data_IF_991991311476
#
_entry.id   IF_991991311476
#
_cell.length_a   1.000
_cell.length_b   1.000
_cell.length_c   1.000
_cell.angle_alpha   90.00
_cell.angle_beta   90.00
_cell.angle_gamma   90.00
#
_symmetry.space_group_name_H-M   'P 1'
#
loop_
_entity.id
_entity.type
_entity.pdbx_description
1 polymer ?
#
# COMPACT_ATOMS: atom_id res chain seq x y z
N UNK A 1 -3.55 9.00 -7.46
CA UNK A 1 -2.06 9.14 -7.37
C UNK A 1 -1.21 8.18 -8.02
N UNK A 2 -0.31 8.48 -9.13
CA UNK A 2 0.85 6.85 -9.04
C UNK A 2 2.11 7.41 -8.47
N UNK A 3 2.02 6.54 -7.31
CA UNK A 3 3.38 6.88 -7.02
C UNK A 3 5.00 7.17 -7.68
N UNK A 4 5.94 7.89 -7.18
CA UNK A 4 7.15 8.21 -8.21
C UNK A 4 7.72 6.18 -8.43
N UNK A 5 8.17 6.29 -9.43
CA UNK A 5 8.59 4.90 -9.83
C UNK A 5 7.73 4.43 -10.37
N UNK A 6 6.09 4.47 -10.42
CA UNK A 6 5.13 3.55 -11.08
C UNK A 6 4.35 4.22 -12.05
N UNK A 7 3.55 3.68 -13.03
CA UNK A 7 2.68 4.56 -13.58
C UNK A 7 3.49 5.11 -14.75
N UNK A 8 3.19 6.57 -14.79
CA UNK A 8 3.22 7.17 -15.48
C UNK A 8 4.13 8.59 -15.28
N UNK A 9 4.26 8.35 -13.57
CA UNK A 9 5.43 9.27 -12.71
C UNK A 9 6.47 9.08 -13.10
N UNK A 10 7.73 9.90 -12.48
CA UNK A 10 9.40 10.09 -12.88
C UNK A 10 9.50 8.77 -12.69
N UNK A 11 10.02 8.06 -13.41
CA UNK A 11 10.98 6.21 -13.28
C UNK A 11 12.69 7.06 -13.22
N UNK A 12 13.28 6.65 -11.93
CA UNK A 12 14.91 6.88 -11.38
C UNK A 12 15.40 5.81 -11.85
N UNK A 13 15.02 4.54 -13.20
CA UNK A 13 15.36 3.00 -13.30
C UNK A 13 14.65 3.05 -14.55
N UNK A 14 15.78 2.85 -15.57
CA UNK A 14 15.24 2.43 -16.81
C UNK A 14 14.39 1.72 -17.73
N UNK A 15 14.63 0.40 -16.40
CA UNK A 15 13.36 -1.04 -16.72
C UNK A 15 12.29 -0.92 -16.02
N UNK A 16 11.38 -0.31 -16.77
CA UNK A 16 9.94 -0.60 -16.84
C UNK A 16 9.44 -1.27 -15.37
N UNK A 17 9.89 -2.52 -15.42
CA UNK A 17 9.37 -3.72 -14.53
C UNK A 17 10.13 -3.02 -12.87
N UNK A 18 11.08 -2.25 -12.38
CA UNK A 18 11.74 -2.34 -11.68
C UNK A 18 11.17 -0.61 -10.93
N UNK A 19 11.15 -1.01 -9.56
CA UNK A 19 10.77 0.18 -8.70
C UNK A 19 11.98 0.73 -8.19
N UNK A 20 12.42 1.84 -8.04
CA UNK A 20 13.42 2.40 -7.00
C UNK A 20 13.35 3.84 -6.35
N UNK A 21 13.45 3.95 -4.89
CA UNK A 21 13.75 5.40 -4.40
C UNK A 21 14.51 5.27 -3.86
N UNK A 22 15.20 6.23 -3.29
CA UNK A 22 15.82 6.74 -2.46
C UNK A 22 15.83 7.06 -0.98
N UNK A 23 14.67 7.64 -0.70
CA UNK A 23 14.20 7.77 0.76
C UNK A 23 12.77 7.79 0.46
N UNK A 24 11.87 6.87 0.92
CA UNK A 24 10.56 6.37 1.44
C UNK A 24 10.00 8.02 1.67
N UNK A 25 10.22 8.92 2.31
CA UNK A 25 9.59 10.05 2.84
C UNK A 25 9.22 11.03 1.40
N UNK A 26 9.87 10.46 0.44
CA UNK A 26 9.60 11.17 -0.65
C UNK A 26 8.31 11.01 -1.11
N UNK A 27 7.75 9.66 -0.73
CA UNK A 27 6.33 9.20 -1.19
C UNK A 27 5.16 9.72 -0.06
N UNK A 28 5.61 10.12 0.93
CA UNK A 28 4.99 11.04 1.92
C UNK A 28 4.63 12.43 1.42
N UNK A 29 6.07 13.07 0.99
CA UNK A 29 5.74 14.46 0.67
C UNK A 29 5.05 14.59 -0.68
N UNK A 30 5.51 13.64 -1.72
CA UNK A 30 4.36 13.93 -2.80
C UNK A 30 2.79 13.54 -2.75
N UNK A 31 2.72 12.53 -2.08
CA UNK A 31 1.30 12.42 -1.68
C UNK A 31 0.48 13.28 -0.78
N UNK A 32 1.07 13.81 0.34
CA UNK A 32 0.75 15.21 0.91
C UNK A 32 0.44 16.22 -0.08
N UNK A 33 1.47 16.75 -0.77
CA UNK A 33 1.23 17.78 -1.50
C UNK A 33 0.80 17.85 -2.73
N UNK A 34 -0.06 16.44 -2.97
CA UNK A 34 -0.80 16.12 -4.37
C UNK A 34 -2.09 16.34 -4.03
N UNK A 35 -2.15 15.58 -2.19
CA UNK A 35 -3.59 15.43 -1.59
C UNK A 35 -4.14 16.92 -1.28
N UNK A 36 -3.32 17.80 -0.70
CA UNK A 36 -3.26 19.29 -0.55
C UNK A 36 -3.70 20.37 -1.54
N UNK A 37 -2.97 19.85 -2.44
CA UNK A 37 -3.10 20.86 -3.87
C UNK A 37 -4.41 20.05 -5.02
N UNK A 38 -3.93 19.33 -5.22
CA UNK A 38 -4.96 18.60 -6.24
C UNK A 38 -6.23 18.21 -5.81
N UNK A 39 -5.88 16.83 -4.71
CA UNK A 39 -7.33 16.27 -4.01
C UNK A 39 -8.46 17.53 -3.51
N UNK A 40 -8.02 18.47 -2.69
CA UNK A 40 -8.67 19.69 -2.46
C UNK A 40 -9.10 20.63 -3.55
N UNK A 41 -8.54 20.59 -4.31
CA UNK A 41 -9.23 21.66 -5.63
C UNK A 41 -10.64 20.42 -5.99
N UNK A 42 -9.97 19.39 -6.32
CA UNK A 42 -11.31 18.80 -6.76
C UNK A 42 -12.50 18.37 -6.05
N UNK A 43 -12.09 18.51 -4.80
CA UNK A 43 -12.88 17.91 -3.41
C UNK A 43 -14.11 19.00 -3.72
N UNK A 44 -13.43 20.54 -3.76
CA UNK A 44 -14.58 21.54 -3.80
C UNK A 44 -15.15 21.72 -2.64
N UNK A 45 -14.29 21.68 -1.58
CA UNK A 45 -15.36 22.32 -0.44
C UNK A 45 -15.69 21.02 0.14
N UNK A 46 -15.71 19.47 -0.42
CA UNK A 46 -16.58 18.01 0.63
C UNK A 46 -15.29 17.65 1.02
N UNK A 47 -15.97 16.68 1.69
CA UNK A 47 -15.04 15.89 2.88
C UNK A 47 -13.92 15.31 1.18
N UNK A 48 -12.82 15.27 1.48
CA UNK A 48 -11.31 14.49 1.21
C UNK A 48 -11.20 12.96 1.49
N UNK A 49 -11.22 12.28 1.36
CA UNK A 49 -11.48 10.70 2.26
C UNK A 49 -10.28 10.29 1.47
N UNK A 50 -9.73 9.22 1.79
CA UNK A 50 -8.18 9.02 1.58
C UNK A 50 -8.77 6.92 1.13
N UNK A 51 -8.45 6.53 -0.23
CA UNK A 51 -9.01 5.32 -0.18
C UNK A 51 -7.12 4.61 -0.93
N UNK A 52 -6.55 3.58 -0.17
CA UNK A 52 -5.74 3.05 -0.56
C UNK A 52 -5.00 1.25 -0.44
N UNK A 53 -4.27 0.92 -1.15
CA UNK A 53 -4.04 -0.10 -1.32
C UNK A 53 -2.21 -0.65 -1.26
N UNK A 54 -2.34 -1.76 -0.55
CA UNK A 54 -0.98 -2.56 -0.54
C UNK A 54 0.16 -1.35 -0.39
N UNK A 55 1.06 -0.94 -0.55
CA UNK A 55 2.15 -0.06 -0.99
C UNK A 55 1.71 1.30 -0.34
N UNK A 56 0.96 2.04 -1.49
CA UNK A 56 0.06 2.83 -1.29
C UNK A 56 -1.07 3.06 0.18
N UNK A 57 -1.21 2.04 0.90
CA UNK A 57 -1.69 1.64 2.20
C UNK A 57 -0.59 1.76 3.35
N UNK A 58 0.53 1.55 3.09
CA UNK A 58 1.96 1.87 3.92
C UNK A 58 2.18 3.59 4.29
N UNK A 59 1.85 3.85 2.77
CA UNK A 59 2.42 5.17 2.31
C UNK A 59 1.17 5.99 3.16
N UNK A 60 -0.05 5.75 2.75
CA UNK A 60 -1.05 6.48 3.40
C UNK A 60 -1.44 7.11 4.83
N UNK A 61 -0.96 5.69 5.54
CA UNK A 61 -0.72 5.19 6.91
C UNK A 61 0.44 6.55 7.43
N UNK A 62 1.51 6.29 6.58
CA UNK A 62 2.65 7.64 7.05
C UNK A 62 1.92 8.64 6.72
N UNK A 63 1.25 8.99 5.71
CA UNK A 63 1.01 10.47 5.33
C UNK A 63 0.10 10.89 6.90
N UNK A 64 -0.97 9.92 7.18
CA UNK A 64 -1.75 10.38 8.35
C UNK A 64 -1.14 10.86 9.56
N UNK A 65 -0.24 9.82 9.74
CA UNK A 65 0.83 10.43 11.26
C UNK A 65 1.30 11.50 11.10
N UNK A 66 1.77 11.83 9.64
CA UNK A 66 2.60 13.36 9.70
C UNK A 66 1.62 15.03 9.39
N UNK A 67 0.87 14.62 8.78
CA UNK A 67 -0.81 15.14 8.31
C UNK A 67 -1.84 14.56 8.88
N UNK A 68 -2.67 14.60 10.07
CA UNK A 68 -3.21 14.12 10.91
C UNK A 68 -4.63 14.86 10.56
N UNK A 69 -5.23 15.61 10.02
CA UNK A 69 -5.92 16.98 9.52
C UNK A 69 -5.78 16.40 8.01
N UNK A 70 -5.34 16.00 7.37
CA UNK A 70 -5.48 16.15 5.82
C UNK A 70 -6.58 15.44 4.82
N UNK A 71 -7.16 13.96 5.66
CA UNK A 71 -8.20 13.58 5.05
C UNK A 71 -9.08 14.00 5.99
N UNK A 72 -10.49 13.31 5.54
CA UNK A 72 -11.67 13.41 6.87
C UNK A 72 -11.92 11.66 7.53
N UNK A 73 -11.56 10.97 6.37
CA UNK A 73 -11.92 9.45 6.28
C UNK A 73 -10.63 8.39 5.73
N UNK A 74 -10.17 7.67 5.97
CA UNK A 74 -9.48 6.69 5.27
C UNK A 74 -9.85 5.00 5.35
N UNK A 75 -9.39 4.62 4.49
CA UNK A 75 -10.04 3.00 4.19
C UNK A 75 -8.77 2.84 3.00
N UNK A 76 -8.37 1.42 4.07
CA UNK A 76 -6.47 0.94 4.61
C UNK A 76 -6.92 -0.76 3.99
N UNK A 77 -6.95 -0.90 1.94
CA UNK A 77 -7.23 -2.22 1.73
C UNK A 77 -5.97 -3.19 1.76
N UNK A 78 -5.54 -4.24 2.47
CA UNK A 78 -4.12 -4.56 2.70
C UNK A 78 -3.22 -3.79 2.83
N UNK A 79 -2.69 -3.06 3.48
CA UNK A 79 -1.66 -1.90 3.79
C UNK A 79 -0.30 -2.80 3.75
N UNK A 80 0.74 -2.15 3.21
CA UNK A 80 2.02 -2.93 3.55
C UNK A 80 2.52 -2.00 4.38
N UNK A 81 1.90 -2.29 5.91
CA UNK A 81 2.60 -1.66 7.00
C UNK A 81 3.62 -3.07 7.86
N UNK A 82 3.74 -4.25 6.80
CA UNK A 82 5.10 -4.72 6.31
C UNK A 82 5.13 -5.30 5.80
N UNK A 83 6.08 -5.23 4.27
CA UNK A 83 6.26 -6.18 3.57
C UNK A 83 6.85 -7.65 4.00
N UNK A 84 6.43 -8.44 3.52
CA UNK A 84 6.96 -9.85 3.36
C UNK A 84 8.54 -10.06 2.91
N UNK A 85 9.44 -10.26 3.27
CA UNK A 85 11.07 -10.67 2.74
C UNK A 85 11.58 -11.72 2.67
N UNK A 86 10.92 -12.80 2.93
CA UNK A 86 11.25 -14.55 2.82
C UNK A 86 12.61 -14.49 3.89
N UNK A 87 12.68 -13.72 4.82
CA UNK A 87 13.54 -13.81 6.03
C UNK A 87 13.28 -12.94 7.05
N UNK A 88 14.07 -13.33 8.83
CA UNK A 88 14.11 -12.25 9.34
C UNK A 88 14.25 -10.45 8.98
N UNK A 89 13.23 -9.90 9.38
CA UNK A 89 13.32 -8.50 8.51
C UNK A 89 14.82 -7.59 9.02
N UNK A 90 15.48 -8.16 10.31
CA UNK A 90 16.49 -7.02 10.95
C UNK A 90 17.97 -7.82 9.62
N UNK A 91 17.91 -9.44 9.58
CA UNK A 91 18.70 -9.68 8.21
C UNK A 91 18.53 -9.25 6.78
N UNK A 92 17.47 -9.04 6.26
CA UNK A 92 16.89 -8.30 5.12
C UNK A 92 17.57 -6.87 5.24
N UNK A 93 17.34 -6.03 6.28
CA UNK A 93 17.86 -4.77 6.71
C UNK A 93 19.12 -4.73 6.11
N UNK A 94 19.92 -5.14 7.03
CA UNK A 94 21.61 -5.59 7.07
C UNK A 94 21.34 -5.20 5.66
N UNK A 95 21.07 -6.63 4.85
CA UNK A 95 22.03 -7.14 3.72
C UNK A 95 21.48 -6.03 2.96
N UNK A 96 20.39 -5.94 2.83
CA UNK A 96 19.53 -4.44 1.56
C UNK A 96 20.82 -3.26 2.13
N UNK A 97 20.87 -3.00 2.98
CA UNK A 97 21.70 -1.82 3.40
C UNK A 97 23.36 -1.67 3.18
N UNK A 98 23.73 -3.01 3.45
CA UNK A 98 25.28 -3.00 2.81
C UNK A 98 25.27 -3.17 1.26
N UNK A 99 24.22 -4.00 0.43
CA UNK A 99 24.40 -3.98 -0.70
C UNK A 99 24.19 -2.02 -1.78
N UNK A 100 23.21 -1.63 -1.05
CA UNK A 100 23.27 -0.27 -0.65
C UNK A 100 24.64 0.31 -1.10
N UNK A 101 24.69 0.69 0.00
CA UNK A 101 26.08 1.12 0.38
C UNK A 101 27.65 0.65 -0.93
N UNK A 102 27.42 -0.35 -1.43
CA UNK A 102 28.20 -1.08 -2.41
C UNK A 102 28.18 -0.68 -3.16
N UNK A 103 26.79 0.18 -3.52
CA UNK A 103 26.24 1.07 -5.30
C UNK A 103 25.03 0.28 -5.70
N UNK A 104 24.28 -1.22 -5.49
CA UNK A 104 23.79 -2.13 -5.96
C UNK A 104 22.58 -2.16 -5.89
N UNK A 105 21.69 -0.32 -4.90
CA UNK A 105 20.96 -0.26 -4.43
C UNK A 105 20.15 -0.12 -6.17
N UNK A 106 20.19 0.11 -6.88
CA UNK A 106 19.81 0.39 -7.83
C UNK A 106 19.28 -1.48 -9.12
N UNK A 107 19.98 -2.24 -8.53
CA UNK A 107 20.16 -3.97 -8.37
C UNK A 107 18.86 -4.22 -8.07
N UNK A 108 18.36 -5.34 -8.88
CA UNK A 108 17.38 -6.10 -8.67
C UNK A 108 17.30 -6.60 -7.32
N UNK A 109 15.86 -7.25 -6.24
CA UNK A 109 15.74 -7.87 -5.29
C UNK A 109 16.00 -9.70 -5.78
N UNK A 110 17.16 -10.30 -5.21
CA UNK A 110 17.36 -11.74 -6.07
C UNK A 110 15.58 -12.81 -6.04
N UNK A 111 15.24 -13.34 -6.66
CA UNK A 111 14.13 -14.09 -6.86
C UNK A 111 13.09 -13.06 -7.46
N UNK A 112 13.35 -12.01 -7.59
CA UNK A 112 12.85 -10.85 -8.53
C UNK A 112 12.42 -11.22 -9.65
N UNK A 113 11.61 -10.83 -10.77
CA UNK A 113 11.40 -11.13 -12.14
C UNK A 113 11.08 -9.97 -12.83
N UNK A 114 11.45 -9.63 -13.89
CA UNK A 114 10.85 -8.70 -15.04
C UNK A 114 9.00 -8.99 -15.30
N UNK A 115 8.25 -8.21 -15.81
CA UNK A 115 6.58 -8.10 -16.24
C UNK A 115 6.64 -9.34 -17.20
N UNK A 116 5.74 -10.32 -16.96
CA UNK A 116 5.15 -11.29 -18.12
C UNK A 116 4.27 -11.39 -18.76
N UNK A 117 4.59 -11.15 -20.39
CA UNK A 117 3.14 -10.81 -20.66
C UNK A 117 2.22 -12.01 -20.70
N UNK A 118 2.60 -13.41 -20.37
CA UNK A 118 1.97 -14.86 -19.78
C UNK A 118 1.40 -14.66 -18.34
N UNK A 119 0.19 -15.02 -18.76
CA UNK A 119 -0.65 -14.99 -17.23
C UNK A 119 -0.61 -16.26 -17.02
N UNK A 120 -0.47 -16.70 -15.26
CA UNK A 120 -0.33 -17.50 -14.91
C UNK A 120 -1.57 -17.63 -13.71
N UNK A 121 -2.65 -18.04 -14.21
CA UNK A 121 -3.95 -18.24 -13.52
C UNK A 121 -3.72 -18.91 -12.05
N UNK A 122 -3.16 -20.00 -11.78
CA UNK A 122 -2.98 -20.89 -10.91
C UNK A 122 -2.40 -19.96 -9.73
N UNK A 123 -1.72 -18.50 -9.89
CA UNK A 123 -0.99 -17.87 -8.58
C UNK A 123 -2.27 -16.61 -8.24
N UNK A 124 -3.23 -17.14 -8.99
CA UNK A 124 -4.80 -15.92 -8.70
C UNK A 124 -5.76 -16.87 -7.98
N UNK A 125 -5.53 -18.18 -7.97
CA UNK A 125 -6.42 -19.16 -8.01
C UNK A 125 -7.53 -18.92 -6.61
N UNK A 126 -8.64 -18.33 -6.73
CA UNK A 126 -9.82 -18.27 -5.98
C UNK A 126 -10.26 -16.91 -6.25
N UNK A 127 -9.51 -15.63 -6.76
CA UNK A 127 -9.20 -14.62 -7.36
C UNK A 127 -11.08 -14.77 -8.63
N UNK A 128 -11.42 -13.34 -8.86
CA UNK A 128 -12.36 -13.42 -10.23
C UNK A 128 -11.06 -13.50 -11.08
N UNK A 129 -11.16 -14.52 -12.67
CA UNK A 129 -10.47 -14.96 -13.44
C UNK A 129 -10.90 -13.63 -14.22
N UNK A 130 -12.16 -12.90 -14.66
CA UNK A 130 -12.53 -11.97 -15.24
C UNK A 130 -11.42 -11.20 -14.99
N UNK A 131 -11.61 -10.55 -13.84
CA UNK A 131 -11.01 -9.19 -13.01
C UNK A 131 -9.20 -9.38 -13.36
N UNK A 132 -8.57 -10.73 -12.95
CA UNK A 132 -7.36 -10.68 -12.91
C UNK A 132 -6.71 -10.65 -14.67
N UNK A 133 -7.51 -11.18 -15.39
CA UNK A 133 -7.24 -10.93 -17.08
C UNK A 133 -7.50 -9.71 -17.12
N UNK A 134 -8.89 -9.10 -17.15
CA UNK A 134 -8.70 -7.22 -17.31
C UNK A 134 -7.25 -6.76 -16.34
N UNK A 135 -6.94 -6.97 -15.66
CA UNK A 135 -6.06 -6.30 -15.08
C UNK A 135 -4.76 -6.35 -15.72
N UNK A 136 -4.32 -8.06 -15.91
CA UNK A 136 -3.34 -8.39 -16.30
C UNK A 136 -3.27 -7.53 -17.99
N UNK A 137 -4.75 -7.50 -18.71
CA UNK A 137 -4.33 -6.80 -20.18
C UNK A 137 -4.01 -5.27 -19.63
N UNK A 138 -4.40 -4.53 -18.96
CA UNK A 138 -4.24 -3.48 -18.50
C UNK A 138 -2.40 -3.53 -18.58
N UNK A 139 -2.12 -3.91 -18.01
CA UNK A 139 -0.24 -3.93 -17.71
C UNK A 139 0.61 -4.81 -18.89
N UNK A 140 -0.21 -5.40 -20.08
CA UNK A 140 0.24 -5.76 -20.85
C UNK A 140 0.34 -4.84 -21.88
N UNK A 141 -1.21 -3.78 -22.31
CA UNK A 141 -1.27 -2.54 -23.17
C UNK A 141 0.02 -1.35 -23.06
N UNK A 142 -0.05 -1.06 -21.77
CA UNK A 142 0.75 -0.17 -21.02
C UNK A 142 1.82 -0.61 -20.50
N UNK A 143 3.33 -0.34 -21.09
CA UNK A 143 4.79 -0.80 -20.54
C UNK A 143 4.87 0.11 -18.91
N UNK A 144 4.00 1.02 -19.38
CA UNK A 144 4.38 2.17 -17.85
C UNK A 144 3.47 1.51 -16.40
N UNK A 145 2.85 0.41 -16.60
CA UNK A 145 1.88 -0.03 -15.82
C UNK A 145 2.91 -1.47 -15.18
N UNK A 146 3.97 -2.08 -15.89
CA UNK A 146 4.50 -3.41 -15.87
C UNK A 146 5.56 -3.30 -14.54
N UNK A 147 5.65 -2.35 -13.32
CA UNK A 147 6.38 -2.48 -12.41
C UNK A 147 5.65 -3.75 -11.41
N UNK A 148 6.61 -4.86 -11.49
CA UNK A 148 7.12 -5.81 -10.93
C UNK A 148 7.91 -6.34 -9.96
N UNK A 149 8.68 -5.94 -10.04
CA UNK A 149 10.11 -6.40 -9.14
C UNK A 149 10.66 -4.82 -8.44
N UNK A 150 11.35 -5.11 -7.35
CA UNK A 150 11.75 -4.77 -5.91
C UNK A 150 13.32 -4.32 -6.79
N UNK A 151 13.38 -2.93 -6.49
CA UNK A 151 15.62 -3.14 -6.05
C UNK A 151 16.00 -3.02 -4.90
N UNK A 152 16.84 -3.17 -4.21
CA UNK A 152 17.13 -3.57 -3.02
C UNK A 152 17.32 -1.90 -2.51
N UNK A 153 17.39 -0.64 -3.21
CA UNK A 153 17.14 0.73 -2.67
C UNK A 153 15.67 0.34 -1.91
N UNK A 154 14.52 0.14 -2.74
CA UNK A 154 13.36 0.07 -2.58
C UNK A 154 12.77 -0.67 -1.43
N UNK A 155 13.49 -2.24 -1.58
CA UNK A 155 12.89 -3.07 -0.44
C UNK A 155 13.97 -2.46 0.75
N UNK A 156 15.40 -2.21 1.14
CA UNK A 156 15.64 -1.42 2.27
C UNK A 156 14.54 -0.05 3.10
N UNK A 157 13.95 0.38 1.93
CA UNK A 157 13.24 1.70 2.20
C UNK A 157 11.92 1.19 2.21
N UNK A 158 11.64 0.23 2.01
CA UNK A 158 9.85 -0.37 2.12
C UNK A 158 10.26 -0.66 3.85
N UNK A 159 11.06 -1.74 4.48
CA UNK A 159 11.40 -1.85 5.45
C UNK A 159 11.59 -0.95 6.61
N UNK A 160 11.90 0.40 6.00
CA UNK A 160 12.55 1.53 7.03
C UNK A 160 10.96 2.36 7.13
N UNK A 161 9.83 2.73 6.02
CA UNK A 161 8.77 2.87 6.27
C UNK A 161 8.18 2.32 7.08
N UNK A 162 7.92 1.18 7.14
CA UNK A 162 7.64 -0.01 8.32
C UNK A 162 8.06 -0.12 9.35
N UNK A 163 9.29 0.00 9.55
CA UNK A 163 10.05 0.74 10.84
C UNK A 163 8.71 2.16 11.82
N UNK A 164 9.45 3.10 10.72
CA UNK A 164 8.47 4.58 11.14
C UNK A 164 7.15 4.79 11.27
N UNK A 165 6.05 3.56 10.62
CA UNK A 165 4.73 3.61 10.55
C UNK A 165 3.93 3.48 12.08
N UNK A 166 5.15 2.03 12.46
CA UNK A 166 4.95 1.24 13.88
C UNK A 166 5.55 1.80 14.96
N UNK A 167 5.92 2.61 14.76
CA UNK A 167 6.05 3.70 16.02
C UNK A 167 5.27 4.15 17.27
N UNK A 168 4.43 3.99 18.49
CA UNK A 168 3.74 4.00 19.54
C UNK A 168 3.42 5.12 18.99
N UNK A 169 4.48 6.49 18.88
CA UNK A 169 4.23 7.50 18.96
C UNK A 169 3.74 8.73 17.51
N UNK A 170 3.74 7.65 16.35
CA UNK A 170 3.32 7.56 15.25
C UNK A 170 2.15 7.39 14.88
N UNK A 171 1.52 6.02 15.32
CA UNK A 171 0.42 5.49 15.38
C UNK A 171 -0.87 6.19 16.29
N UNK A 172 -0.27 6.77 17.62
CA UNK A 172 -0.73 7.44 18.31
C UNK A 172 -1.31 8.94 17.60
N UNK A 173 -0.75 9.57 16.81
CA UNK A 173 -0.97 10.91 15.93
C UNK A 173 -1.99 10.21 14.57
N UNK A 174 -2.58 9.51 14.91
CA UNK A 174 -3.81 9.43 13.60
C UNK A 174 -4.63 9.64 14.20
N UNK A 175 -5.64 10.67 14.14
CA UNK A 175 -6.87 11.42 14.13
C UNK A 175 -7.85 10.98 13.30
N UNK A 176 -7.66 10.79 11.99
CA UNK A 176 -8.44 10.28 10.71
C UNK A 176 -9.32 9.08 10.93
N UNK A 177 -10.44 9.21 11.00
CA UNK A 177 -10.97 7.85 11.22
C UNK A 177 -10.59 6.97 10.08
N UNK A 178 -10.31 5.75 10.47
CA UNK A 178 -9.73 4.24 9.46
C UNK A 178 -10.87 3.42 9.42
N UNK A 179 -10.78 3.27 8.08
CA UNK A 179 -11.40 1.68 7.85
C UNK A 179 -10.51 0.60 7.31
N UNK A 180 -9.63 0.01 8.05
CA UNK A 180 -8.63 -1.47 7.84
C UNK A 180 -8.90 -2.60 7.19
N UNK A 181 -8.71 -3.02 5.98
CA UNK A 181 -9.26 -4.43 4.90
C UNK A 181 -7.97 -5.20 5.33
N UNK A 182 -7.87 -6.57 5.83
CA UNK A 182 -7.06 -7.71 6.05
C UNK A 182 -7.25 -8.58 5.15
N UNK A 183 -6.54 -9.13 3.85
CA UNK A 183 -6.11 -10.02 3.31
C UNK A 183 -6.33 -11.72 4.03
N UNK A 184 -6.42 -12.65 4.19
CA UNK A 184 -6.43 -13.93 5.16
C UNK A 184 -5.18 -14.65 4.56
N UNK A 185 -5.14 -14.36 3.14
CA UNK A 185 -3.90 -14.62 2.31
C UNK A 185 -3.38 -14.74 1.62
N UNK A 186 -2.76 -13.33 2.23
CA UNK A 186 -1.50 -12.13 1.74
C UNK A 186 -0.51 -12.95 2.12
N UNK A 187 0.64 -12.78 0.24
CA UNK A 187 1.49 -13.44 0.17
C UNK A 187 2.34 -12.43 0.13
N UNK A 188 2.05 -11.06 0.19
CA UNK A 188 2.63 -9.72 0.12
C UNK A 188 2.74 -8.95 1.34
N UNK A 189 2.20 -8.92 1.84
CA UNK A 189 2.13 -8.00 3.40
C UNK A 189 1.53 -8.83 4.06
N UNK A 190 2.68 -8.96 5.83
CA UNK A 190 2.04 -9.93 6.85
C UNK A 190 1.00 -8.89 7.72
N UNK A 191 0.62 -9.84 7.67
CA UNK A 191 -0.96 -9.52 8.80
C UNK A 191 -0.59 -9.48 10.09
N UNK A 192 0.48 -9.68 11.04
CA UNK A 192 0.42 -9.42 11.96
C UNK A 192 0.92 -8.01 12.41
N UNK A 193 2.12 -7.57 11.88
CA UNK A 193 2.19 -5.80 11.80
C UNK A 193 0.89 -4.89 11.55
N UNK A 194 0.48 -5.62 10.12
CA UNK A 194 -1.40 -4.49 10.58
C UNK A 194 -2.04 -4.53 11.31
N UNK A 195 -1.98 -5.88 13.36
CA UNK A 195 -2.79 -6.38 13.67
C UNK A 195 -2.08 -5.30 14.98
N UNK A 196 -0.83 -5.38 14.89
CA UNK A 196 0.26 -4.14 15.94
C UNK A 196 -0.17 -2.61 15.35
N UNK A 197 -0.03 -2.37 14.28
CA UNK A 197 -1.13 -1.14 14.19
C UNK A 197 -2.00 -0.34 14.11
N UNK A 198 -3.50 -1.54 14.07
CA UNK A 198 -4.40 -1.20 14.52
C UNK A 198 -4.95 -1.21 16.09
N UNK A 199 -3.41 -1.88 17.08
CA UNK A 199 -4.02 -1.84 18.47
C UNK A 199 -3.29 -0.34 18.83
N UNK A 200 -2.03 0.01 18.02
CA UNK A 200 -1.61 1.16 18.18
C UNK A 200 -2.10 2.20 18.30
N UNK A 201 -3.06 2.34 17.34
CA UNK A 201 -4.06 3.55 16.60
C UNK A 201 -4.68 3.70 17.70
N UNK A 202 -5.57 2.44 17.95
CA UNK A 202 -6.56 2.33 19.16
C UNK A 202 -5.95 2.82 20.82
N UNK A 203 -4.45 2.50 20.76
CA UNK A 203 -4.18 3.11 22.32
C UNK A 203 -3.95 4.42 22.04
N UNK A 204 -3.31 4.58 21.44
CA UNK A 204 -3.31 6.42 21.05
C UNK A 204 -4.63 6.98 20.83
N UNK A 205 -5.81 6.55 21.00
CA UNK A 205 -6.96 7.07 21.01
C UNK A 205 -7.58 7.48 20.06
N UNK A 206 -7.36 6.51 18.70
CA UNK A 206 -7.51 7.02 17.45
C UNK A 206 -8.85 5.90 17.12
N UNK A 207 -9.47 6.00 16.06
CA UNK A 207 -10.74 5.46 15.66
C UNK A 207 -10.28 4.58 14.38
N UNK A 208 -10.25 3.55 14.74
CA UNK A 208 -9.85 2.52 13.46
C UNK A 208 -10.79 1.33 13.84
N UNK A 209 -11.45 0.77 12.43
CA UNK A 209 -12.12 -0.50 12.50
C UNK A 209 -11.33 -1.52 11.29
N UNK A 210 -10.97 -2.73 12.08
CA UNK A 210 -10.82 -3.89 10.97
C UNK A 210 -11.35 -4.60 11.03
N UNK A 211 -11.25 -5.09 9.68
CA UNK A 211 -12.59 -5.91 8.98
C UNK A 211 -11.39 -7.04 8.39
N UNK A 212 -11.12 -8.36 8.38
CA UNK A 212 -10.64 -9.63 7.81
C UNK A 212 -11.23 -10.44 7.02
N UNK A 213 -11.03 -10.54 5.88
CA UNK A 213 -11.07 -11.46 4.68
C UNK A 213 -10.50 -12.33 4.77
N UNK A 214 -11.38 -13.39 5.46
CA UNK A 214 -10.22 -14.80 5.97
C UNK A 214 -9.45 -15.69 4.71
N UNK A 215 -10.22 -15.43 3.76
CA UNK A 215 -10.15 -16.21 2.28
C UNK A 215 -9.36 -15.32 1.05
N UNK A 216 -9.44 -14.35 1.05
CA UNK A 216 -9.28 -13.16 0.82
C UNK A 216 -7.49 -13.73 -0.15
N UNK A 217 -7.31 -13.23 -1.12
CA UNK A 217 -5.81 -12.56 -1.91
C UNK A 217 -5.61 -11.19 -1.81
N UNK A 218 -4.31 -10.85 -1.36
CA UNK A 218 -3.92 -9.18 -1.23
C UNK A 218 -5.10 -8.48 -2.07
N UNK A 219 -5.22 -8.53 -3.49
CA UNK A 219 -6.24 -8.21 -4.19
C UNK A 219 -7.63 -8.38 -4.39
N UNK A 220 -8.16 -8.04 -2.82
CA UNK A 220 -9.34 -7.79 -2.38
C UNK A 220 -10.27 -7.65 -3.41
N UNK A 221 -10.42 -6.29 -4.21
CA UNK A 221 -11.07 -6.21 -5.08
C UNK A 221 -11.29 -7.00 -6.58
N UNK A 222 -9.88 -8.22 -6.58
CA UNK A 222 -9.67 -8.83 -7.53
C UNK A 222 -10.62 -10.18 -7.04
N UNK A 223 -11.23 -10.30 -5.77
CA UNK A 223 -12.14 -11.60 -5.46
C UNK A 223 -13.37 -11.60 -6.47
N UNK A 224 -14.42 -12.72 -5.76
CA UNK A 224 -15.76 -12.87 -7.15
C UNK A 224 -16.88 -11.87 -5.94
N UNK A 225 -17.62 -11.99 -7.14
CA UNK A 225 -18.64 -10.79 -6.61
C UNK A 225 -19.13 -11.03 -4.98
N UNK A 226 -19.28 -12.53 -4.32
CA UNK A 226 -19.66 -12.60 -3.05
C UNK A 226 -18.87 -12.15 -2.20
N UNK A 227 -17.30 -11.87 -2.17
CA UNK A 227 -16.94 -11.00 -1.58
C UNK A 227 -16.65 -9.41 -2.09
N UNK A 228 -16.31 -9.13 -3.46
CA UNK A 228 -16.34 -7.64 -3.76
C UNK A 228 -17.24 -7.05 -3.46
N UNK A 229 -18.89 -7.35 -3.87
CA UNK A 229 -19.79 -7.05 -3.09
C UNK A 229 -20.05 -6.22 -1.79
N UNK A 230 -19.81 -6.93 -0.79
CA UNK A 230 -19.99 -6.65 0.77
C UNK A 230 -18.56 -5.71 1.25
N UNK A 231 -17.36 -6.01 0.59
CA UNK A 231 -16.24 -5.20 0.94
C UNK A 231 -16.56 -3.85 -0.33
N UNK A 232 -17.04 -2.90 -1.08
CA UNK A 232 -17.31 -2.16 -1.80
C UNK A 232 -18.69 -1.42 -0.81
N UNK A 233 -19.57 -2.19 -0.57
CA UNK A 233 -20.80 -1.65 0.18
C UNK A 233 -19.91 -0.82 1.72
N UNK A 234 -19.31 -1.37 2.69
CA UNK A 234 -18.68 -1.80 3.56
C UNK A 234 -17.97 -0.13 3.58
N UNK A 235 -17.13 0.02 2.38
CA UNK A 235 -16.20 1.23 2.15
C UNK A 235 -17.32 2.28 2.02
N UNK A 236 -18.45 2.15 0.77
CA UNK A 236 -19.55 3.51 0.50
C UNK A 236 -20.05 3.56 1.71
N UNK A 237 -20.23 2.55 2.72
CA UNK A 237 -21.46 2.92 4.22
C UNK A 237 -20.37 3.77 5.22
N UNK A 238 -18.99 3.07 4.80
CA UNK A 238 -17.81 4.16 5.90
C UNK A 238 -17.72 5.23 5.38
N UNK A 239 -17.78 5.30 4.21
CA UNK A 239 -17.11 7.05 3.43
C UNK A 239 -18.54 7.80 3.66
N UNK A 240 -19.95 7.82 3.53
CA UNK A 240 -21.16 8.27 3.74
C UNK A 240 -21.52 8.12 4.65
N UNK A 241 -21.45 7.90 6.34
CA UNK A 241 -21.33 8.06 7.44
C UNK A 241 -21.25 9.29 7.57
N UNK A 242 -22.11 9.99 8.88
CA UNK A 242 -21.47 11.38 9.57
C UNK A 242 -20.34 11.11 10.12
N UNK A 243 -19.49 12.23 10.34
CA UNK A 243 -18.47 12.14 11.41
C UNK A 243 -18.74 11.75 12.88
N UNK A 244 -19.36 12.31 13.28
CA UNK A 244 -20.51 11.98 14.81
C UNK A 244 -20.61 10.57 14.98
N UNK A 245 -20.82 10.08 13.85
CA UNK A 245 -20.98 8.79 14.22
C UNK A 245 -20.20 7.43 14.22
N UNK A 246 -18.54 7.74 14.07
CA UNK A 246 -17.40 6.93 14.36
C UNK A 246 -16.35 7.42 15.38
#
# INVERSE_FOLDING_TARGET
LEHRGHGHSAHDVSNPSLVWIDDWRRYVADFAAFADTVGREYACGEPLNLYCHSMGGGIGAAVMEHYPSLFDKAVLSAPMIAPVVGMPTWIARIATGALCGLGFGKARVFGHTDFSPELDLDEHKGASEARVRWFHKQRVDDVACQTNAATFEWAHQAMALSRAVLKPDMCGAIETPTLLFQAGRDVWVLNGPQDDFVERVREGGGSIEKIRYGKSLHEIFSMPNTVVGPYVNKILDFLSAPADSL
#
